data_IF_847054985997
#
_entry.id   IF_847054985997
#
_cell.length_a   1.000
_cell.length_b   1.000
_cell.length_c   1.000
_cell.angle_alpha   90.00
_cell.angle_beta   90.00
_cell.angle_gamma   90.00
#
_symmetry.space_group_name_H-M   'P 1'
#
loop_
_entity.id
_entity.type
_entity.pdbx_description
1 polymer ?
#
# COMPACT_ATOMS: atom_id res chain seq x y z
N UNK A 1 -10.44 0.70 -18.37
CA UNK A 1 -9.88 -0.70 -18.91
C UNK A 1 -8.05 -1.63 -17.91
N UNK A 2 -7.22 -0.61 -18.62
CA UNK A 2 -6.28 -0.08 -17.90
C UNK A 2 -5.93 -0.10 -16.31
N UNK A 3 -6.66 0.88 -15.88
CA UNK A 3 -6.78 1.57 -13.94
C UNK A 3 -7.24 0.00 -13.83
N UNK A 4 -8.00 -0.76 -14.07
CA UNK A 4 -8.81 -1.72 -13.38
C UNK A 4 -8.20 -2.90 -13.63
N UNK A 5 -6.85 -2.82 -13.99
CA UNK A 5 -5.96 -4.02 -14.06
C UNK A 5 -5.23 -3.74 -12.96
N UNK A 6 -4.81 -2.58 -13.04
CA UNK A 6 -3.88 -1.92 -12.02
C UNK A 6 -3.93 -2.08 -10.65
N UNK A 7 -5.52 -1.92 -10.48
CA UNK A 7 -6.20 -2.19 -8.96
C UNK A 7 -6.11 -3.45 -8.72
N UNK A 8 -6.65 -4.35 -9.74
CA UNK A 8 -6.48 -5.75 -9.40
C UNK A 8 -5.32 -6.41 -8.87
N UNK A 9 -4.12 -5.86 -9.50
CA UNK A 9 -2.82 -5.93 -9.31
C UNK A 9 -2.00 -5.49 -8.10
N UNK A 10 -2.81 -4.70 -7.16
CA UNK A 10 -2.65 -4.23 -6.70
C UNK A 10 -3.33 -4.54 -4.91
N UNK A 11 -4.53 -5.30 -5.65
CA UNK A 11 -5.32 -5.78 -4.49
C UNK A 11 -4.35 -6.88 -3.93
N UNK A 12 -3.95 -7.48 -5.13
CA UNK A 12 -3.08 -8.76 -4.90
C UNK A 12 -2.37 -8.69 -4.48
N UNK A 13 -1.99 -7.73 -4.88
CA UNK A 13 -0.21 -7.76 -3.98
C UNK A 13 -0.23 -7.57 -2.52
N UNK A 14 -1.23 -6.79 -2.04
CA UNK A 14 -1.63 -6.45 -0.50
C UNK A 14 -2.27 -7.22 -0.07
N UNK A 15 -2.95 -8.41 -0.43
CA UNK A 15 -3.80 -9.57 -0.43
C UNK A 15 -1.88 -10.67 0.35
N UNK A 16 -1.05 -10.55 -0.53
CA UNK A 16 0.10 -11.72 -0.58
C UNK A 16 0.80 -11.21 0.61
N UNK A 17 0.85 -9.36 0.67
CA UNK A 17 1.41 -8.77 1.76
C UNK A 17 0.92 -9.57 3.64
N UNK A 18 -0.73 -9.24 3.14
CA UNK A 18 -1.02 -9.42 4.57
C UNK A 18 -1.08 -10.73 5.03
N UNK A 19 -0.78 -11.66 3.56
CA UNK A 19 -0.95 -13.59 4.38
C UNK A 19 0.73 -13.83 4.65
N UNK A 20 1.23 -13.21 3.98
CA UNK A 20 3.26 -13.52 4.52
C UNK A 20 3.21 -12.73 6.06
N UNK A 21 2.23 -11.54 6.80
CA UNK A 21 2.33 -10.73 7.17
C UNK A 21 1.06 -11.20 8.79
N UNK A 22 0.95 -11.93 8.37
CA UNK A 22 -0.63 -12.70 9.28
C UNK A 22 -0.48 -12.86 10.68
N UNK A 23 0.54 -13.14 10.85
CA UNK A 23 1.30 -13.63 12.29
C UNK A 23 1.58 -12.39 13.17
N UNK A 24 1.38 -10.60 12.57
CA UNK A 24 2.06 -9.84 12.61
C UNK A 24 0.52 -9.19 13.04
N UNK A 25 0.77 -7.69 13.87
CA UNK A 25 -0.21 -6.93 13.74
C UNK A 25 -0.77 -6.38 12.50
N UNK A 26 0.14 -6.37 11.50
CA UNK A 26 -0.06 -4.90 10.32
C UNK A 26 0.94 -6.14 9.05
N UNK A 27 0.31 -5.96 8.30
CA UNK A 27 0.77 -6.54 6.80
C UNK A 27 2.24 -6.42 6.47
N UNK A 28 2.87 -5.17 6.80
CA UNK A 28 4.08 -4.97 6.57
C UNK A 28 5.03 -4.91 8.45
N UNK A 29 4.56 -5.25 8.88
CA UNK A 29 4.96 -5.74 10.61
C UNK A 29 5.96 -7.06 9.89
N UNK A 30 7.39 -6.05 10.62
CA UNK A 30 8.82 -7.28 10.89
C UNK A 30 8.87 -7.34 8.74
N UNK A 31 8.33 -6.71 7.84
CA UNK A 31 8.74 -6.67 6.66
C UNK A 31 10.65 -6.32 6.51
N UNK A 32 10.37 -5.13 7.27
CA UNK A 32 11.95 -4.63 7.86
C UNK A 32 13.17 -4.86 8.83
N UNK A 33 12.70 -5.88 9.51
CA UNK A 33 13.91 -6.64 10.75
C UNK A 33 14.96 -7.36 10.14
N UNK A 34 15.53 -6.49 10.36
CA UNK A 34 16.99 -6.93 9.98
C UNK A 34 17.54 -6.28 8.54
N UNK A 35 16.41 -5.25 8.19
CA UNK A 35 16.99 -4.77 6.58
C UNK A 35 17.56 -3.48 6.77
N UNK A 36 18.48 -3.22 6.27
CA UNK A 36 19.40 -1.88 6.12
C UNK A 36 18.58 -0.45 6.06
N UNK A 37 18.51 0.46 6.61
CA UNK A 37 17.93 1.95 6.86
C UNK A 37 17.41 1.96 5.48
N UNK A 38 18.55 1.68 4.39
CA UNK A 38 18.16 2.29 3.17
C UNK A 38 17.10 1.58 2.45
N UNK A 39 16.36 0.19 2.61
CA UNK A 39 15.62 -0.75 2.12
C UNK A 39 14.58 0.06 2.77
N UNK A 40 14.06 0.42 4.06
CA UNK A 40 12.52 1.34 4.88
C UNK A 40 12.57 2.11 3.93
N UNK A 41 13.53 3.27 4.24
CA UNK A 41 13.67 4.53 3.26
C UNK A 41 13.01 4.61 2.06
N UNK A 42 13.26 3.26 0.85
CA UNK A 42 13.11 3.11 -0.30
C UNK A 42 11.77 2.95 -0.21
N UNK A 43 10.87 2.20 0.53
CA UNK A 43 9.94 1.67 0.14
C UNK A 43 8.87 3.14 0.46
N UNK A 44 9.35 3.81 1.79
CA UNK A 44 8.49 4.58 1.99
C UNK A 44 8.75 5.87 1.54
N UNK A 45 9.65 6.14 0.31
CA UNK A 45 9.53 7.27 -0.59
C UNK A 45 8.77 6.99 -1.92
N UNK A 46 8.85 4.87 -2.09
CA UNK A 46 7.62 4.38 -2.97
C UNK A 46 6.43 4.67 -2.77
N UNK A 47 5.83 4.74 -1.44
CA UNK A 47 4.92 4.84 -1.31
C UNK A 47 4.43 6.39 -1.15
N UNK A 48 4.88 7.32 -0.71
CA UNK A 48 4.68 8.48 -0.81
C UNK A 48 4.53 8.80 -2.36
N UNK A 49 5.38 8.51 -3.34
CA UNK A 49 5.12 8.69 -4.49
C UNK A 49 4.22 8.09 -5.20
N UNK A 50 3.48 6.99 -4.87
CA UNK A 50 2.27 6.42 -5.13
C UNK A 50 1.29 6.79 -4.37
N UNK A 51 1.16 7.41 -3.49
CA UNK A 51 0.62 8.88 -2.78
C UNK A 51 -0.04 9.67 -3.66
N UNK A 52 1.10 10.56 -3.85
CA UNK A 52 1.46 11.88 -5.56
C UNK A 52 0.21 11.35 -6.94
N UNK A 53 0.83 10.25 -7.02
CA UNK A 53 0.55 9.72 -8.37
C UNK A 53 -1.06 9.28 -8.41
N UNK A 54 -1.63 8.84 -7.47
CA UNK A 54 -3.20 8.69 -7.31
C UNK A 54 -3.42 9.49 -6.20
N UNK A 55 -2.98 10.45 -6.19
CA UNK A 55 -3.90 11.54 -5.63
C UNK A 55 -4.70 12.25 -6.37
N UNK A 56 -6.11 11.78 -6.86
CA UNK A 56 -6.76 11.92 -7.69
C UNK A 56 -7.82 13.16 -7.24
N UNK A 57 -8.63 13.85 -7.51
CA UNK A 57 -9.67 15.04 -7.01
C UNK A 57 -10.80 14.13 -6.71
N UNK A 58 -11.97 14.11 -5.74
CA UNK A 58 -12.94 13.93 -5.08
C UNK A 58 -13.56 12.45 -5.22
N UNK A 59 -12.83 11.73 -4.22
CA UNK A 59 -13.32 10.76 -3.49
C UNK A 59 -14.20 11.29 -2.33
N UNK A 60 -15.39 11.00 -2.85
CA UNK A 60 -16.61 11.28 -1.63
C UNK A 60 -16.05 10.43 -0.58
N UNK A 61 -15.45 10.65 0.86
CA UNK A 61 -15.55 10.09 1.87
C UNK A 61 -16.80 9.75 2.22
N UNK A 62 -17.10 8.33 2.33
CA UNK A 62 -18.76 7.98 2.49
C UNK A 62 -19.16 8.60 4.23
N UNK A 63 -17.96 9.16 5.00
CA UNK A 63 -18.81 10.11 5.45
C UNK A 63 -19.21 11.00 5.29
N UNK A 64 -19.22 11.85 4.57
CA UNK A 64 -19.61 13.26 3.80
C UNK A 64 -20.89 12.89 2.78
N UNK A 65 -21.71 11.69 3.06
CA UNK A 65 -22.83 11.05 2.44
C UNK A 65 -24.04 11.71 3.39
N UNK A 66 -23.53 12.39 4.42
CA UNK A 66 -24.89 12.07 5.60
C UNK A 66 -25.09 14.02 5.98
#
# INVERSE_FOLDING_TARGET
KLMLVITLLFVLLMFIIEWIGRDKQYGIGGLFTGKSRLYRWGIYYVIILLIFIFAGSNQQFIYFQF
#
